data_IF_156415753157
#
_entry.id   IF_156415753157
#
_cell.length_a   1.000
_cell.length_b   1.000
_cell.length_c   1.000
_cell.angle_alpha   90.00
_cell.angle_beta   90.00
_cell.angle_gamma   90.00
#
_symmetry.space_group_name_H-M   'P 1'
#
loop_
_entity.id
_entity.type
_entity.pdbx_description
1 polymer ?
#
# COMPACT_ATOMS: atom_id res chain seq x y z
N UNK A 1 50.68 -63.48 -5.41
CA UNK A 1 50.75 -62.41 -4.93
C UNK A 1 50.79 -61.15 -5.41
N UNK A 2 50.03 -60.45 -5.79
CA UNK A 2 48.96 -59.42 -5.63
C UNK A 2 49.80 -58.27 -6.97
N UNK A 3 48.34 -58.60 -8.51
CA UNK A 3 48.54 -57.33 -9.07
C UNK A 3 48.25 -56.37 -8.85
N UNK A 4 48.92 -55.15 -8.59
CA UNK A 4 48.46 -53.96 -7.99
C UNK A 4 47.34 -53.05 -9.30
N UNK A 5 46.39 -53.17 -9.36
CA UNK A 5 45.64 -52.42 -9.88
C UNK A 5 45.70 -51.14 -10.02
N UNK A 6 45.24 -50.29 -10.99
CA UNK A 6 45.56 -48.95 -10.45
C UNK A 6 44.41 -48.15 -10.79
N UNK A 7 43.83 -46.80 -10.00
CA UNK A 7 42.61 -46.36 -9.88
C UNK A 7 42.23 -45.58 -10.91
N UNK A 8 41.11 -45.68 -11.18
CA UNK A 8 40.87 -44.99 -12.55
C UNK A 8 40.66 -43.20 -12.48
N UNK A 9 41.08 -42.80 -13.17
CA UNK A 9 41.10 -41.19 -13.39
C UNK A 9 39.43 -40.61 -13.50
N UNK A 10 39.43 -39.85 -12.58
CA UNK A 10 37.83 -38.94 -12.78
C UNK A 10 37.84 -38.30 -13.82
N UNK A 11 36.53 -39.04 -14.56
CA UNK A 11 35.98 -38.00 -15.97
C UNK A 11 35.31 -37.51 -15.25
N UNK A 12 35.98 -35.97 -15.49
CA UNK A 12 35.70 -34.47 -15.40
C UNK A 12 34.09 -34.76 -16.46
N UNK A 13 32.69 -34.43 -16.21
CA UNK A 13 32.32 -34.31 -17.17
C UNK A 13 31.71 -32.84 -17.17
N UNK A 14 32.83 -32.26 -18.41
CA UNK A 14 32.10 -30.91 -18.39
C UNK A 14 31.02 -30.79 -19.34
N UNK A 15 30.02 -30.29 -18.64
CA UNK A 15 28.85 -29.81 -19.07
C UNK A 15 29.35 -28.58 -20.15
N UNK A 16 29.14 -28.74 -21.73
CA UNK A 16 29.35 -27.60 -22.22
C UNK A 16 28.44 -26.39 -21.68
N UNK A 17 28.65 -25.02 -21.91
CA UNK A 17 28.05 -24.22 -21.47
C UNK A 17 26.41 -24.12 -21.76
N UNK A 18 26.08 -24.62 -22.81
CA UNK A 18 24.28 -24.69 -23.38
C UNK A 18 23.55 -25.47 -22.21
N UNK A 19 24.52 -26.45 -21.83
CA UNK A 19 23.38 -27.11 -20.66
C UNK A 19 23.69 -26.57 -19.06
N UNK A 20 24.26 -25.78 -18.92
CA UNK A 20 24.23 -25.17 -17.50
C UNK A 20 23.17 -24.22 -17.95
N UNK A 21 23.41 -23.35 -18.77
CA UNK A 21 22.11 -22.66 -18.73
C UNK A 21 20.76 -22.91 -18.96
N UNK A 22 20.83 -24.02 -19.67
CA UNK A 22 19.17 -25.21 -20.00
C UNK A 22 18.84 -25.35 -18.21
N UNK A 23 19.68 -25.48 -17.52
CA UNK A 23 19.60 -26.11 -16.28
C UNK A 23 19.56 -24.78 -15.28
N UNK A 24 19.60 -23.80 -15.19
CA UNK A 24 19.41 -22.16 -14.27
C UNK A 24 17.98 -22.12 -14.96
N UNK A 25 17.70 -21.55 -16.44
CA UNK A 25 16.26 -21.39 -16.86
C UNK A 25 15.68 -22.07 -16.50
N UNK A 26 15.59 -24.00 -16.24
CA UNK A 26 14.48 -24.56 -15.51
C UNK A 26 14.15 -24.42 -14.19
N UNK A 27 14.78 -23.81 -13.17
CA UNK A 27 15.29 -23.78 -11.76
C UNK A 27 14.19 -22.23 -11.59
N UNK A 28 14.78 -21.44 -12.52
CA UNK A 28 13.57 -19.98 -12.64
C UNK A 28 12.71 -20.34 -12.12
N UNK A 29 12.08 -20.91 -13.59
CA UNK A 29 10.57 -21.11 -13.75
C UNK A 29 10.15 -21.95 -13.02
N UNK A 30 10.30 -23.08 -12.58
CA UNK A 30 9.99 -23.89 -11.28
C UNK A 30 9.68 -22.78 -10.04
N UNK A 31 10.17 -22.41 -9.45
CA UNK A 31 10.21 -21.32 -8.83
C UNK A 31 9.40 -20.23 -8.80
N UNK A 32 9.15 -19.67 -10.05
CA UNK A 32 8.18 -18.49 -10.64
C UNK A 32 6.52 -19.67 -10.41
N UNK A 33 6.55 -20.46 -11.01
CA UNK A 33 5.14 -21.49 -10.43
C UNK A 33 5.09 -22.14 -9.18
N UNK A 34 5.74 -21.53 -8.25
CA UNK A 34 5.64 -22.37 -6.67
C UNK A 34 5.34 -21.02 -5.93
N UNK A 35 5.95 -19.89 -6.33
CA UNK A 35 5.21 -18.93 -5.52
C UNK A 35 3.60 -18.50 -5.57
N UNK A 36 3.12 -18.97 -7.15
CA UNK A 36 1.83 -18.94 -7.48
C UNK A 36 0.35 -19.86 -6.48
N UNK A 37 1.59 -20.52 -5.98
CA UNK A 37 0.82 -21.51 -5.18
C UNK A 37 0.20 -21.79 -3.31
N UNK A 38 1.11 -20.10 -2.95
CA UNK A 38 0.72 -20.46 -1.58
C UNK A 38 0.31 -19.73 -1.23
N UNK A 39 0.53 -17.85 -2.17
CA UNK A 39 -0.84 -16.69 -2.24
C UNK A 39 -1.54 -16.84 -3.21
N UNK A 40 -3.07 -17.36 -2.75
CA UNK A 40 -3.93 -16.82 -2.86
C UNK A 40 -4.81 -15.91 -3.04
N UNK A 41 -3.92 -15.05 -4.16
CA UNK A 41 -4.43 -13.50 -4.00
C UNK A 41 -5.89 -13.55 -4.73
N UNK A 42 -6.93 -13.72 -3.81
CA UNK A 42 -8.12 -13.11 -4.27
C UNK A 42 -8.35 -12.09 -4.57
N UNK A 43 -8.27 -11.54 -6.02
CA UNK A 43 -8.28 -10.36 -5.81
C UNK A 43 -9.78 -10.64 -6.79
N UNK A 44 -10.92 -10.76 -5.30
CA UNK A 44 -12.27 -10.52 -5.91
C UNK A 44 -12.41 -9.11 -6.80
N UNK A 45 -12.71 -9.35 -8.17
CA UNK A 45 -13.61 -8.04 -8.47
C UNK A 45 -14.27 -7.63 -7.36
N UNK A 46 -13.97 -6.18 -6.61
CA UNK A 46 -14.85 -6.13 -5.91
C UNK A 46 -15.16 -4.48 -6.42
N UNK A 47 -16.03 -4.96 -7.38
CA UNK A 47 -16.91 -3.06 -7.74
C UNK A 47 -18.00 -3.48 -6.61
N UNK A 48 -17.51 -2.78 -5.71
CA UNK A 48 -18.69 -2.25 -4.10
C UNK A 48 -19.75 -0.59 -4.87
N UNK A 49 -20.86 -0.63 -4.88
CA UNK A 49 -21.82 0.22 -5.16
C UNK A 49 -21.90 1.40 -4.33
N UNK A 50 -20.61 1.80 -4.09
CA UNK A 50 -19.88 2.63 -3.12
C UNK A 50 -21.12 3.81 -2.48
N UNK A 51 -22.32 3.22 -2.11
CA UNK A 51 -23.11 3.88 -1.38
C UNK A 51 -22.24 5.15 -0.35
N UNK A 52 -22.71 6.12 0.03
CA UNK A 52 -22.32 6.54 1.22
C UNK A 52 -22.67 6.04 2.86
N UNK A 53 -21.60 6.32 3.45
CA UNK A 53 -22.18 5.48 4.29
C UNK A 53 -23.10 6.20 5.41
N UNK A 54 -24.07 5.70 5.66
CA UNK A 54 -25.17 6.86 6.69
C UNK A 54 -25.49 5.68 7.83
N UNK A 55 -25.53 6.36 8.99
CA UNK A 55 -25.84 5.48 10.70
C UNK A 55 -27.73 5.05 10.40
N UNK A 56 -28.01 4.27 10.13
CA UNK A 56 -29.35 3.67 10.76
C UNK A 56 -29.78 2.26 11.61
N UNK A 57 -31.03 2.14 11.92
CA UNK A 57 -31.12 0.88 12.78
C UNK A 57 -30.49 -0.73 12.07
N UNK A 58 -29.71 -0.55 11.27
CA UNK A 58 -28.66 -1.72 10.88
C UNK A 58 -27.20 -1.23 10.30
N UNK A 59 -26.92 0.45 10.53
CA UNK A 59 -25.60 0.73 10.43
C UNK A 59 -24.93 1.69 11.08
N UNK A 60 -23.85 1.15 11.42
CA UNK A 60 -22.86 2.04 12.71
C UNK A 60 -22.15 2.35 11.56
N UNK A 61 -21.49 3.87 11.65
CA UNK A 61 -20.45 4.94 11.03
C UNK A 61 -19.77 5.18 12.67
N UNK A 62 -18.41 5.05 12.41
CA UNK A 62 -17.12 5.60 13.20
C UNK A 62 -15.98 6.30 12.11
N UNK A 63 -16.56 7.47 12.58
CA UNK A 63 -15.05 7.61 12.13
C UNK A 63 -13.72 7.38 12.27
N UNK A 64 -12.57 7.45 11.97
CA UNK A 64 -11.10 7.49 12.20
C UNK A 64 -9.90 9.00 12.19
N UNK A 65 -11.12 10.27 11.75
CA UNK A 65 -10.74 11.37 11.27
C UNK A 65 -9.95 11.87 12.68
N UNK A 66 -8.98 12.72 12.87
CA UNK A 66 -8.07 13.32 13.81
C UNK A 66 -6.57 13.19 13.61
N UNK A 67 -5.81 12.70 14.63
CA UNK A 67 -4.06 12.76 14.36
C UNK A 67 -3.83 11.17 14.21
N UNK A 68 -2.95 11.28 13.01
CA UNK A 68 -2.09 10.02 12.56
C UNK A 68 -0.96 10.65 12.90
N UNK A 69 0.30 9.21 12.98
CA UNK A 69 0.73 8.93 13.21
C UNK A 69 1.38 9.55 11.26
N UNK A 70 2.75 10.25 10.82
CA UNK A 70 3.05 10.18 9.41
C UNK A 70 4.65 10.29 9.93
N UNK A 71 5.02 10.08 8.37
CA UNK A 71 6.30 10.11 7.84
C UNK A 71 6.52 10.15 6.44
N UNK A 72 7.62 10.93 5.65
CA UNK A 72 7.65 10.35 4.47
C UNK A 72 9.28 9.52 4.34
N UNK A 73 9.11 8.73 2.95
CA UNK A 73 10.35 8.00 2.79
C UNK A 73 10.69 8.31 2.14
N UNK A 74 12.40 8.28 2.79
CA UNK A 74 13.62 9.02 2.22
C UNK A 74 13.75 9.20 0.74
N UNK A 75 14.17 10.24 0.71
CA UNK A 75 14.54 10.54 -0.79
C UNK A 75 15.24 9.82 -1.46
N UNK A 76 16.57 9.04 -1.18
CA UNK A 76 17.51 8.28 -1.66
C UNK A 76 17.54 6.99 -1.06
N UNK A 77 16.27 6.41 -0.75
CA UNK A 77 15.46 5.10 -0.39
C UNK A 77 14.00 5.36 -0.59
N UNK A 78 13.30 5.14 -1.29
CA UNK A 78 11.96 5.28 -1.56
C UNK A 78 11.06 3.92 -0.87
N UNK A 79 11.90 3.32 -1.45
CA UNK A 79 10.76 1.71 -0.97
C UNK A 79 11.38 0.82 0.27
N UNK A 80 11.99 2.29 1.06
CA UNK A 80 12.65 1.72 2.51
C UNK A 80 11.63 0.91 3.48
N UNK A 81 10.25 1.79 3.37
CA UNK A 81 9.50 1.42 4.70
C UNK A 81 8.35 0.25 3.76
N UNK A 82 8.26 -0.45 2.45
CA UNK A 82 8.24 -1.66 2.27
C UNK A 82 9.13 -2.52 2.35
N UNK A 83 10.61 -2.64 2.24
CA UNK A 83 11.68 -3.92 2.49
C UNK A 83 11.91 -3.89 3.46
N UNK A 84 11.50 -2.88 4.58
CA UNK A 84 11.26 -3.03 6.30
C UNK A 84 10.45 -2.88 6.57
N UNK A 85 8.96 -3.69 5.68
CA UNK A 85 7.54 -3.62 6.59
C UNK A 85 7.58 -2.64 7.55
N UNK A 86 7.54 -1.32 7.39
CA UNK A 86 6.62 -0.34 8.13
C UNK A 86 5.76 -0.61 8.57
N UNK A 87 5.07 -1.01 7.75
CA UNK A 87 3.07 -1.31 8.32
C UNK A 87 2.76 -2.57 9.40
N UNK A 88 4.36 -3.49 9.42
CA UNK A 88 4.02 -4.66 10.39
C UNK A 88 3.56 -4.23 12.01
N UNK A 89 4.11 -3.05 12.27
CA UNK A 89 3.86 -2.61 13.45
C UNK A 89 3.48 -1.09 13.53
N UNK A 90 3.58 -0.45 14.73
CA UNK A 90 2.88 1.12 14.63
C UNK A 90 4.31 2.24 14.31
N UNK A 91 4.25 3.20 13.43
CA UNK A 91 5.11 3.62 12.55
C UNK A 91 6.11 4.25 14.10
N UNK A 92 5.53 4.85 14.90
CA UNK A 92 6.72 5.11 15.93
C UNK A 92 7.39 4.08 16.32
N UNK A 93 7.53 2.61 16.20
CA UNK A 93 8.48 1.74 16.81
C UNK A 93 9.86 1.34 15.33
N UNK A 94 8.97 2.15 14.20
CA UNK A 94 10.20 1.83 13.04
C UNK A 94 10.62 2.75 12.58
N UNK A 95 10.79 3.94 13.19
CA UNK A 95 11.80 5.20 13.39
C UNK A 95 10.65 6.57 14.19
N UNK A 96 11.22 7.71 13.64
CA UNK A 96 10.61 9.26 13.69
C UNK A 96 9.44 9.26 13.15
N UNK A 97 8.18 9.59 13.67
CA UNK A 97 7.06 10.22 13.20
C UNK A 97 6.49 11.46 13.98
N UNK A 98 5.79 12.06 12.83
CA UNK A 98 5.03 13.35 13.32
C UNK A 98 3.60 13.10 13.02
N UNK A 99 2.87 14.01 14.08
CA UNK A 99 1.65 14.16 14.11
C UNK A 99 0.99 14.45 12.89
N UNK A 100 0.13 14.18 12.62
CA UNK A 100 -0.65 14.35 10.65
C UNK A 100 -2.44 14.33 10.94
N UNK A 101 -3.08 15.51 10.84
CA UNK A 101 -4.53 15.53 10.55
C UNK A 101 -4.97 14.88 9.32
N UNK A 102 -6.06 14.31 9.64
CA UNK A 102 -7.00 13.22 8.72
C UNK A 102 -8.63 13.52 9.21
N UNK A 103 -8.91 14.26 8.22
CA UNK A 103 -8.33 14.88 6.77
C UNK A 103 -7.70 15.75 6.78
N UNK A 104 -6.93 15.97 5.51
CA UNK A 104 -6.23 16.83 5.03
C UNK A 104 -4.79 16.30 4.17
N UNK A 105 -4.89 17.83 3.27
CA UNK A 105 -3.55 17.48 2.24
C UNK A 105 -2.08 17.63 3.39
N UNK A 106 -0.97 16.50 3.34
CA UNK A 106 0.05 17.21 4.55
C UNK A 106 1.01 17.92 3.96
N UNK A 107 1.26 18.62 3.27
CA UNK A 107 1.88 20.33 2.30
C UNK A 107 1.97 20.92 3.25
N UNK A 108 0.93 21.55 3.26
CA UNK A 108 0.78 22.81 4.15
C UNK A 108 0.40 22.88 5.32
N UNK A 109 0.67 21.85 6.32
CA UNK A 109 0.35 21.30 7.50
C UNK A 109 1.27 21.63 8.43
N UNK A 110 2.86 22.10 8.02
CA UNK A 110 3.88 22.29 8.72
C UNK A 110 4.71 23.56 8.27
N UNK A 111 5.78 23.78 8.84
CA UNK A 111 6.73 24.94 8.17
C UNK A 111 8.13 24.03 7.59
N UNK A 112 7.92 23.08 7.11
CA UNK A 112 9.06 22.01 6.66
C UNK A 112 8.85 22.22 4.86
N UNK A 113 9.84 22.90 4.12
CA UNK A 113 9.83 23.19 2.52
C UNK A 113 10.18 21.55 2.08
N UNK A 114 10.79 20.90 2.78
CA UNK A 114 10.36 19.56 2.26
C UNK A 114 9.79 18.56 2.22
N UNK A 115 9.08 18.60 3.55
CA UNK A 115 7.79 18.11 2.88
C UNK A 115 6.73 18.44 2.34
N UNK A 116 6.40 19.61 2.17
CA UNK A 116 5.96 20.49 1.14
C UNK A 116 5.78 19.95 -0.16
N UNK A 117 6.91 20.29 -0.53
CA UNK A 117 7.42 19.90 -1.77
C UNK A 117 8.07 18.17 -2.22
N UNK A 118 7.49 17.37 -1.09
CA UNK A 118 7.86 16.17 -1.23
C UNK A 118 7.13 15.17 -2.89
N UNK A 119 8.01 14.31 -3.00
CA UNK A 119 7.52 13.36 -4.50
C UNK A 119 7.99 12.75 -3.91
N UNK A 120 6.80 11.06 -3.71
CA UNK A 120 7.39 9.75 -3.21
C UNK A 120 6.37 9.27 -2.29
N UNK A 121 6.66 8.19 -1.24
CA UNK A 121 5.83 7.52 -0.59
C UNK A 121 5.42 8.56 0.61
N UNK A 122 4.49 8.43 1.13
CA UNK A 122 4.09 8.82 2.89
C UNK A 122 2.88 7.71 3.47
N UNK A 123 3.54 8.04 4.13
CA UNK A 123 2.89 6.75 5.38
C UNK A 123 2.54 7.50 6.48
N UNK A 124 0.73 6.72 6.87
CA UNK A 124 -0.06 7.15 8.00
C UNK A 124 -0.57 6.15 8.39
N UNK A 125 -0.29 5.75 9.71
CA UNK A 125 -0.51 5.18 10.64
C UNK A 125 -2.02 5.58 11.52
N UNK A 126 -2.96 4.33 12.29
CA UNK A 126 -3.44 4.74 14.01
C UNK A 126 -4.16 3.85 14.15
N UNK A 127 -4.26 3.75 15.50
CA UNK A 127 -5.29 2.33 16.32
C UNK A 127 -6.25 3.09 16.27
N UNK A 128 -7.44 1.79 16.23
CA UNK A 128 -8.62 1.87 16.48
C UNK A 128 -9.22 0.95 17.17
N UNK A 129 -10.07 1.17 18.01
CA UNK A 129 -10.54 -0.22 18.71
C UNK A 129 -12.12 -0.67 18.00
N UNK A 130 -12.29 -2.03 17.87
CA UNK A 130 -13.39 -2.84 17.43
C UNK A 130 -13.77 -3.22 18.67
N UNK A 131 -15.18 -3.16 19.10
CA UNK A 131 -16.27 -3.83 19.83
C UNK A 131 -16.46 -5.14 19.85
N UNK A 132 -16.31 -6.20 20.76
CA UNK A 132 -16.80 -7.57 20.69
C UNK A 132 -18.14 -7.93 19.73
N UNK A 133 -19.25 -6.80 20.47
CA UNK A 133 -20.43 -7.21 19.71
C UNK A 133 -20.65 -7.08 18.50
N UNK A 134 -20.26 -6.43 17.48
CA UNK A 134 -19.46 -6.92 15.99
C UNK A 134 -19.78 -8.10 15.70
N UNK A 135 -18.66 -9.03 16.00
CA UNK A 135 -18.26 -10.08 15.71
C UNK A 135 -19.37 -11.06 16.19
N UNK A 136 -20.37 -10.54 17.30
CA UNK A 136 -21.07 -11.41 18.18
C UNK A 136 -22.46 -11.58 17.58
N UNK A 137 -22.61 -9.92 16.75
CA UNK A 137 -24.00 -9.68 15.90
C UNK A 137 -23.99 -10.50 14.66
N UNK A 138 -22.43 -10.78 14.39
CA UNK A 138 -22.28 -11.11 13.10
C UNK A 138 -22.55 -10.08 12.08
N UNK A 139 -21.99 -9.10 12.48
CA UNK A 139 -21.89 -7.62 11.57
C UNK A 139 -20.78 -8.03 10.47
N UNK A 140 -20.84 -7.43 9.21
CA UNK A 140 -19.83 -7.35 8.63
C UNK A 140 -19.49 -5.87 8.91
N UNK A 141 -18.05 -5.70 8.27
CA UNK A 141 -17.19 -4.43 8.67
C UNK A 141 -16.73 -3.85 7.49
N UNK A 142 -16.47 -2.83 7.09
CA UNK A 142 -15.90 -2.06 5.93
C UNK A 142 -14.97 -0.87 6.39
N UNK A 143 -14.13 -0.95 5.79
CA UNK A 143 -13.21 0.16 5.87
C UNK A 143 -13.51 1.05 4.61
N UNK A 144 -13.85 2.55 5.16
CA UNK A 144 -13.78 3.55 3.56
C UNK A 144 -12.87 4.61 4.28
N UNK A 145 -12.29 4.38 3.13
CA UNK A 145 -11.36 5.95 3.18
C UNK A 145 -12.09 6.95 2.06
N UNK A 146 -12.20 8.06 1.93
CA UNK A 146 -13.07 9.46 1.09
C UNK A 146 -12.04 9.69 -0.04
N UNK A 147 -11.00 9.89 -0.43
CA UNK A 147 -9.99 9.76 -1.09
C UNK A 147 -8.50 9.72 -0.37
N UNK A 148 -7.52 9.27 -0.97
CA UNK A 148 -6.15 9.37 -1.28
C UNK A 148 -4.84 9.47 -2.44
N UNK A 149 -4.18 10.36 -1.98
CA UNK A 149 -3.84 10.87 -3.55
C UNK A 149 -2.22 10.01 -3.97
N UNK A 150 -1.85 9.72 -4.55
CA UNK A 150 -2.65 9.18 -5.58
C UNK A 150 -2.62 7.64 -5.78
N UNK A 151 -1.37 7.05 -5.75
CA UNK A 151 -1.64 5.75 -5.78
C UNK A 151 -1.65 5.37 -4.26
N UNK A 152 -2.23 4.41 -3.54
CA UNK A 152 -2.46 4.07 -2.19
C UNK A 152 -2.81 2.65 -1.71
N UNK A 153 -1.83 2.22 -0.90
CA UNK A 153 -1.50 0.93 -0.52
C UNK A 153 -2.02 0.49 1.10
N UNK A 154 -2.98 0.42 1.44
CA UNK A 154 -3.28 -0.01 2.62
C UNK A 154 -3.16 -1.17 3.53
N UNK A 155 -3.23 -1.24 4.97
CA UNK A 155 -2.56 -2.40 5.78
C UNK A 155 -3.57 -2.57 6.69
N UNK A 156 -4.02 -3.64 7.37
CA UNK A 156 -4.94 -3.91 8.30
C UNK A 156 -4.03 -5.19 9.20
N UNK A 157 -3.39 -4.68 10.36
CA UNK A 157 -2.87 -4.91 11.53
C UNK A 157 -1.19 -5.77 10.67
N UNK A 158 -0.84 -5.28 10.05
CA UNK A 158 0.56 -5.77 9.51
C UNK A 158 0.26 -6.40 8.27
N UNK A 159 -1.06 -6.92 7.99
CA UNK A 159 -1.19 -7.58 6.36
C UNK A 159 -2.14 -6.93 5.45
N UNK A 160 -1.17 -6.72 3.86
CA UNK A 160 -2.06 -5.96 2.99
C UNK A 160 -3.88 -6.13 2.62
N UNK A 161 -4.48 -5.00 2.45
CA UNK A 161 -5.70 -5.15 2.49
C UNK A 161 -6.48 -5.04 1.04
N UNK A 162 -6.00 -4.04 0.16
CA UNK A 162 -6.23 -3.40 -0.63
C UNK A 162 -4.71 -2.24 -1.62
N UNK A 163 -5.44 -1.87 -2.44
CA UNK A 163 -4.25 -1.06 -3.09
C UNK A 163 -5.53 0.13 -4.34
N UNK A 164 -4.76 1.10 -4.14
CA UNK A 164 -5.98 1.81 -5.20
C UNK A 164 -5.18 3.53 -6.08
N UNK A 165 -5.32 3.23 -7.56
CA UNK A 165 -4.71 4.17 -8.47
C UNK A 165 -5.60 5.13 -8.36
N UNK A 166 -5.61 6.20 -8.11
CA UNK A 166 -7.04 7.60 -8.07
C UNK A 166 -6.97 8.59 -7.10
N UNK A 167 -6.02 9.97 -6.98
CA UNK A 167 -6.49 10.64 -5.82
C UNK A 167 -7.98 11.31 -5.36
N UNK A 168 -9.06 11.01 -6.00
CA UNK A 168 -10.28 11.83 -5.87
C UNK A 168 -11.53 10.78 -5.61
N UNK A 169 -11.55 9.95 -5.87
CA UNK A 169 -12.36 8.64 -5.42
C UNK A 169 -12.05 7.63 -4.31
N UNK A 170 -13.47 6.95 -3.58
CA UNK A 170 -13.42 6.52 -2.33
C UNK A 170 -12.51 5.00 -2.76
N UNK A 171 -11.65 4.81 -1.17
CA UNK A 171 -11.05 3.11 -1.74
C UNK A 171 -11.74 2.31 -0.27
N UNK A 172 -12.09 1.27 -0.44
CA UNK A 172 -12.91 0.41 0.41
C UNK A 172 -13.15 -1.13 0.23
N UNK A 173 -12.80 -1.31 1.36
CA UNK A 173 -12.40 -2.87 1.63
C UNK A 173 -12.95 -3.51 2.81
N UNK A 174 -13.37 -4.78 2.73
CA UNK A 174 -14.16 -5.53 3.87
C UNK A 174 -12.92 -5.85 4.78
N UNK A 175 -13.11 -5.98 6.18
CA UNK A 175 -12.63 -5.69 7.12
C UNK A 175 -12.32 -6.70 8.08
N UNK A 176 -13.85 -7.51 7.97
CA UNK A 176 -14.11 -7.94 8.66
C UNK A 176 -13.74 -9.69 9.45
N UNK A 177 -12.75 -10.70 8.63
CA UNK A 177 -11.90 -11.05 8.82
C UNK A 177 -10.55 -10.61 9.24
N UNK A 178 -10.28 -9.87 9.06
CA UNK A 178 -8.93 -9.34 9.91
C UNK A 178 -9.05 -8.66 11.15
N UNK A 179 -9.95 -8.31 11.58
CA UNK A 179 -9.99 -7.81 12.77
C UNK A 179 -9.95 -8.30 13.79
N UNK A 180 -9.28 -7.65 14.49
CA UNK A 180 -9.56 -8.59 16.05
C UNK A 180 -10.05 -7.64 17.27
N UNK A 181 -11.46 -8.58 17.62
CA UNK A 181 -12.80 -7.82 18.19
C UNK A 181 -12.09 -7.69 19.77
N UNK A 182 -12.72 -6.66 20.17
CA UNK A 182 -12.36 -6.58 21.45
C UNK A 182 -11.18 -5.86 22.25
N UNK A 183 -10.54 -5.42 21.02
CA UNK A 183 -8.52 -4.48 21.49
C UNK A 183 -8.68 -3.63 20.16
N UNK A 184 -7.24 -2.94 19.90
CA UNK A 184 -7.59 -2.25 19.32
C UNK A 184 -6.71 -2.96 18.07
N UNK A 185 -7.38 -1.92 16.40
CA UNK A 185 -6.37 -2.76 15.57
C UNK A 185 -5.68 -1.40 14.89
N UNK A 186 -4.67 -2.29 14.21
CA UNK A 186 -3.46 -0.99 13.63
C UNK A 186 -3.83 -0.74 11.68
N UNK A 187 -4.69 0.41 11.54
CA UNK A 187 -3.99 0.79 9.91
C UNK A 187 -3.45 1.80 9.84
N UNK A 188 -2.80 1.20 8.57
CA UNK A 188 -1.38 1.78 8.38
C UNK A 188 -1.82 2.41 6.40
N UNK A 189 -1.53 3.27 5.81
CA UNK A 189 -1.62 3.73 4.60
C UNK A 189 -0.65 4.17 4.15
N UNK A 190 0.24 3.87 3.22
CA UNK A 190 1.00 4.45 2.47
C UNK A 190 0.31 5.38 0.73
N UNK A 191 0.97 6.35 0.89
CA UNK A 191 0.33 7.11 -0.53
C UNK A 191 1.35 7.75 -0.90
N UNK A 192 1.30 7.55 -2.40
CA UNK A 192 2.54 7.86 -3.42
C UNK A 192 1.50 9.24 -4.30
N UNK A 193 2.35 10.66 -4.47
CA UNK A 193 2.36 11.38 -5.02
C UNK A 193 2.78 11.75 -6.37
N UNK A 194 3.42 10.68 -6.68
CA UNK A 194 4.27 10.71 -8.02
C UNK A 194 3.49 10.94 -9.13
N UNK A 195 2.96 11.39 -10.16
CA UNK A 195 2.04 11.78 -11.33
C UNK A 195 3.21 11.18 -12.73
N UNK A 196 2.81 10.50 -13.64
CA UNK A 196 3.35 9.87 -14.76
C UNK A 196 2.52 9.94 -16.07
N UNK A 197 2.67 9.73 -16.87
CA UNK A 197 2.38 10.11 -17.95
C UNK A 197 0.18 9.46 -18.00
N UNK A 198 0.79 8.20 -17.31
CA UNK A 198 -0.25 7.31 -17.43
C UNK A 198 -1.61 7.73 -16.12
N UNK A 199 -0.76 8.29 -15.31
CA UNK A 199 -1.85 8.80 -13.87
C UNK A 199 -2.92 9.75 -14.59
N UNK A 200 -4.25 10.03 -14.02
CA UNK A 200 -5.00 10.88 -14.07
C UNK A 200 -5.11 12.04 -12.85
N UNK A 201 -4.85 13.18 -12.75
CA UNK A 201 -4.04 13.73 -13.99
C UNK A 201 -2.44 13.54 -14.43
N UNK A 202 -2.16 13.31 -15.47
CA UNK A 202 -0.91 13.62 -15.83
C UNK A 202 0.46 14.05 -14.97
N UNK A 203 1.31 13.69 -15.93
CA UNK A 203 2.75 14.40 -14.91
C UNK A 203 4.26 13.42 -16.05
N UNK A 204 5.24 14.21 -15.35
CA UNK A 204 6.33 13.80 -15.65
C UNK A 204 7.38 14.12 -14.56
N UNK A 205 8.01 12.44 -14.34
CA UNK A 205 9.86 13.32 -13.85
C UNK A 205 10.55 13.14 -14.73
N UNK A 206 11.71 14.55 -14.44
CA UNK A 206 12.87 14.65 -15.16
C UNK A 206 13.53 14.64 -14.38
N UNK A 207 14.87 13.59 -14.52
CA UNK A 207 15.84 14.15 -14.07
C UNK A 207 17.14 14.78 -14.26
N UNK A 208 17.97 15.97 -13.83
CA UNK A 208 18.76 16.81 -14.58
C UNK A 208 20.25 16.21 -13.56
N UNK A 209 21.11 15.92 -14.64
CA UNK A 209 22.61 14.92 -14.94
C UNK A 209 23.51 16.29 -14.87
N UNK A 210 23.19 17.74 -14.98
CA UNK A 210 23.66 18.78 -15.28
C UNK A 210 24.47 18.88 -13.52
N UNK A 211 26.08 18.35 -13.44
CA UNK A 211 26.56 18.47 -12.07
C UNK A 211 26.59 19.86 -11.68
N UNK A 212 26.63 20.98 -12.90
CA UNK A 212 27.47 22.10 -12.89
C UNK A 212 26.21 22.94 -12.01
N UNK A 213 24.65 22.58 -12.52
CA UNK A 213 23.72 23.21 -11.96
C UNK A 213 22.60 22.91 -10.80
N UNK A 214 22.64 21.38 -11.04
CA UNK A 214 22.18 20.46 -9.70
C UNK A 214 22.99 19.85 -9.02
N UNK A 215 22.59 19.28 -7.69
CA UNK A 215 23.12 18.43 -6.69
C UNK A 215 22.85 16.44 -7.75
N UNK A 216 23.64 15.47 -7.19
CA UNK A 216 23.36 14.86 -7.64
C UNK A 216 22.40 13.80 -7.61
N UNK A 217 21.20 12.93 -7.99
CA UNK A 217 19.95 12.48 -8.12
C UNK A 217 18.78 13.60 -8.11
N UNK A 218 19.06 14.99 -8.72
CA UNK A 218 18.01 16.06 -8.34
C UNK A 218 16.87 15.35 -9.52
N UNK A 219 16.01 15.74 -9.32
CA UNK A 219 14.62 15.30 -9.86
C UNK A 219 13.83 16.63 -9.86
N UNK A 220 12.77 16.62 -10.98
CA UNK A 220 11.40 17.76 -10.76
C UNK A 220 10.30 16.44 -11.16
N UNK A 221 9.39 17.02 -10.71
CA UNK A 221 7.75 16.45 -10.84
C UNK A 221 7.54 17.78 -11.72
N UNK A 222 6.69 17.20 -12.86
CA UNK A 222 6.36 18.35 -14.00
C UNK A 222 4.79 17.87 -14.11
N UNK A 223 3.92 18.69 -14.73
CA UNK A 223 2.36 18.44 -14.75
C UNK A 223 2.19 19.64 -15.60
N UNK A 224 0.71 19.89 -16.19
CA UNK A 224 0.23 20.65 -17.33
C UNK A 224 -0.96 21.39 -16.49
N UNK A 225 -0.70 21.06 -15.09
CA UNK A 225 -2.60 21.63 -14.99
C UNK A 225 -2.00 22.75 -13.62
N UNK A 226 -2.81 23.63 -13.24
CA UNK A 226 -2.81 25.00 -13.15
C UNK A 226 -3.04 24.88 -11.40
N UNK A 227 -2.77 23.86 -10.72
CA UNK A 227 -3.16 23.94 -8.97
C UNK A 227 -1.83 22.92 -8.90
N UNK A 228 -1.68 23.02 -7.37
CA UNK A 228 -0.54 22.42 -7.01
C UNK A 228 -1.23 21.01 -6.49
N UNK A 229 -0.32 20.25 -6.86
CA UNK A 229 -0.21 18.41 -6.72
C UNK A 229 -0.27 18.54 -4.91
N UNK A 230 -1.16 18.94 -3.97
CA UNK A 230 -1.66 18.63 -3.06
C UNK A 230 -1.46 16.86 -3.03
N UNK A 231 -1.27 16.33 -1.43
CA UNK A 231 -0.89 14.81 -1.12
C UNK A 231 -1.41 14.95 -0.08
N UNK A 232 -2.29 13.71 0.35
CA UNK A 232 -2.64 13.15 1.32
C UNK A 232 -3.92 12.05 1.76
N UNK A 233 -4.53 12.02 2.81
CA UNK A 233 -5.56 11.44 3.09
C UNK A 233 -7.22 13.02 3.42
N UNK A 234 -7.31 12.99 2.05
CA UNK A 234 -7.89 14.62 1.76
C UNK A 234 -9.25 13.97 2.64
N UNK A 235 -9.63 13.54 2.63
CA UNK A 235 -11.31 13.00 2.91
C UNK A 235 -11.48 11.71 4.27
N UNK A 236 -12.64 12.10 4.90
CA UNK A 236 -12.80 11.40 5.97
C UNK A 236 -12.08 9.96 5.93
N UNK A 237 -11.98 9.07 6.77
CA UNK A 237 -11.76 8.01 6.92
C UNK A 237 -12.92 7.40 7.76
N UNK A 238 -13.38 6.03 7.58
CA UNK A 238 -14.26 5.78 8.58
C UNK A 238 -14.18 4.38 8.23
N UNK A 239 -14.61 3.87 9.24
CA UNK A 239 -15.30 2.19 9.58
C UNK A 239 -16.53 2.22 9.67
N UNK A 240 -17.66 1.33 8.79
CA UNK A 240 -18.80 0.78 9.22
C UNK A 240 -19.31 -0.13 8.83
N UNK A 241 -20.08 -0.31 9.56
CA UNK A 241 -21.18 -1.76 9.74
C UNK A 241 -22.49 -1.71 8.77
N UNK A 242 -22.60 -3.44 8.45
CA UNK A 242 -23.55 -3.96 7.56
C UNK A 242 -24.09 -4.90 8.19
N UNK A 243 -25.40 -5.29 7.94
CA UNK A 243 -25.39 -6.93 8.43
C UNK A 243 -24.57 -7.41 6.93
N UNK A 244 -24.91 -9.06 7.45
CA UNK A 244 -24.81 -9.80 6.12
C UNK A 244 -25.13 -9.54 5.02
N UNK A 245 -26.12 -9.83 4.53
CA UNK A 245 -27.00 -9.22 3.47
C UNK A 245 -27.35 -7.94 3.97
N UNK A 246 -27.15 -6.82 2.79
CA UNK A 246 -26.76 -5.53 3.05
C UNK A 246 -27.75 -4.83 1.63
N UNK A 247 -28.07 -3.61 1.72
CA UNK A 247 -28.01 -3.29 0.40
C UNK A 247 -27.09 -2.34 -0.05
N UNK A 248 -26.54 -2.61 -1.43
CA UNK A 248 -24.91 -2.55 -2.16
C UNK A 248 -24.97 -0.99 -2.95
N UNK A 249 -25.72 -1.12 -3.69
CA UNK A 249 -26.36 -0.10 -4.96
C UNK A 249 -27.72 -0.17 -4.89
N UNK A 250 -28.36 1.71 -5.31
CA UNK A 250 -29.42 1.93 -5.34
C UNK A 250 -29.20 3.02 -6.67
N UNK A 251 -30.04 2.95 -7.79
CA UNK A 251 -30.13 2.98 -8.80
C UNK A 251 -31.61 4.19 -8.98
N UNK A 252 -32.00 5.41 -9.03
CA UNK A 252 -32.99 5.83 -9.22
C UNK A 252 -32.97 6.63 -10.19
N UNK A 253 -34.12 6.60 -11.16
CA UNK A 253 -34.27 7.10 -12.62
C UNK A 253 -35.78 8.42 -12.20
N UNK A 254 -35.64 9.40 -12.39
CA UNK A 254 -37.05 9.87 -12.68
C UNK A 254 -37.79 10.16 -13.40
#
# INVERSE_FOLDING_TARGET
MDTLDSPPTPTTLLLSFSQIVIAMETWTVLSICLVSLVGGAYTKDNTWGGLYPRESVSREVRSLDGLWNFRLSPLQDPDKGFREEWYSQPLSKTGSVISMAVPSSYNDVTQDKALRDHIGWAWYDRTFFVPTRWQTDKLRVVLRLGSAHYNSIVYLNGLSLTSHEGGHLPIMAEITSGLVYGRENLITVAINNTLTPETIPQGSITYHDNPTRYPPGYFTQSYNFDFTNYAGLHRTVSIYTTPVTYIDDILVTT
#
